data_IF_985598341214
#
_entry.id   IF_985598341214
#
_cell.length_a   1.000
_cell.length_b   1.000
_cell.length_c   1.000
_cell.angle_alpha   90.00
_cell.angle_beta   90.00
_cell.angle_gamma   90.00
#
_symmetry.space_group_name_H-M   'P 1'
#
loop_
_entity.id
_entity.type
_entity.pdbx_description
1 polymer ?
#
# COMPACT_ATOMS: atom_id res chain seq x y z
N UNK A 1 -22.96 15.78 -33.79
CA UNK A 1 -22.26 17.26 -34.16
C UNK A 1 -21.35 16.74 -32.82
N UNK A 2 -19.40 16.62 -32.98
CA UNK A 2 -18.58 16.65 -32.57
C UNK A 2 -18.12 15.05 -31.92
N UNK A 3 -17.03 14.65 -32.61
CA UNK A 3 -16.00 14.70 -33.70
C UNK A 3 -15.09 14.09 -33.39
N UNK A 4 -13.92 13.95 -34.40
CA UNK A 4 -13.14 12.48 -33.67
C UNK A 4 -12.25 13.22 -33.19
N UNK A 5 -11.23 12.52 -31.89
CA UNK A 5 -9.71 13.25 -31.95
C UNK A 5 -10.06 12.52 -30.26
N UNK A 6 -8.91 12.23 -29.72
CA UNK A 6 -7.57 11.86 -30.10
C UNK A 6 -6.37 10.88 -29.86
N UNK A 7 -5.29 9.98 -30.35
CA UNK A 7 -4.64 9.47 -30.14
C UNK A 7 -4.01 9.89 -29.06
N UNK A 8 -3.82 8.90 -27.90
CA UNK A 8 -3.14 9.23 -26.77
C UNK A 8 -2.49 8.04 -26.69
N UNK A 9 -1.17 8.40 -27.30
CA UNK A 9 -0.01 7.39 -26.44
C UNK A 9 0.33 7.06 -25.56
N UNK A 10 -0.66 6.38 -24.30
CA UNK A 10 -0.92 6.39 -22.57
C UNK A 10 0.11 5.57 -22.12
N UNK A 11 1.15 6.80 -21.63
CA UNK A 11 1.93 6.18 -20.81
C UNK A 11 0.93 5.50 -19.79
N UNK A 12 1.37 4.25 -19.70
CA UNK A 12 0.87 2.89 -18.57
C UNK A 12 1.56 3.71 -17.23
N UNK A 13 0.11 5.06 -16.29
CA UNK A 13 0.60 4.51 -15.00
C UNK A 13 0.39 3.28 -14.19
N UNK A 14 1.02 3.01 -13.31
CA UNK A 14 1.03 2.08 -12.10
C UNK A 14 -0.39 2.11 -11.48
N UNK A 15 -0.95 0.99 -11.10
CA UNK A 15 -2.21 0.86 -10.63
C UNK A 15 -2.13 0.90 -9.39
N UNK A 16 -2.88 1.13 -8.01
CA UNK A 16 -2.67 0.33 -6.89
C UNK A 16 -2.68 -0.87 -6.74
N UNK A 17 -3.71 -1.93 -7.74
CA UNK A 17 -3.26 -3.23 -7.88
C UNK A 17 -2.54 -3.94 -8.16
N UNK A 18 -2.10 -3.45 -8.90
CA UNK A 18 -0.56 -3.90 -9.07
C UNK A 18 1.03 -3.35 -7.98
N UNK A 19 0.41 -2.93 -7.04
CA UNK A 19 1.42 -2.67 -5.95
C UNK A 19 1.37 -3.65 -4.67
N UNK A 20 2.53 -3.91 -3.95
CA UNK A 20 2.82 -5.03 -2.84
C UNK A 20 2.24 -3.59 -2.06
N UNK A 21 0.88 -4.24 -1.38
CA UNK A 21 0.26 -3.75 -0.40
C UNK A 21 0.60 -3.92 1.20
N UNK A 22 0.98 -2.76 2.18
CA UNK A 22 0.70 -2.86 3.43
C UNK A 22 -0.08 -2.24 3.74
N UNK A 23 -1.30 -3.62 4.51
CA UNK A 23 -2.14 -2.94 5.48
C UNK A 23 -1.69 -2.95 7.28
N UNK A 24 -1.96 -1.19 7.63
CA UNK A 24 -1.80 -0.96 8.85
C UNK A 24 -2.69 -2.04 9.72
N UNK A 25 -3.84 -2.32 9.84
CA UNK A 25 -4.38 -2.91 10.13
C UNK A 25 -4.29 -4.29 10.48
N UNK A 26 -4.05 -4.99 9.30
CA UNK A 26 -3.53 -6.67 9.36
C UNK A 26 -2.27 -6.90 10.22
N UNK A 27 -1.31 -6.03 9.89
CA UNK A 27 0.06 -5.83 10.00
C UNK A 27 0.11 -5.72 12.26
N UNK A 28 -0.62 -4.87 12.23
CA UNK A 28 -1.07 -4.61 14.04
C UNK A 28 -2.04 -5.62 14.63
N UNK A 29 -2.87 -6.37 14.12
CA UNK A 29 -3.34 -7.80 14.18
C UNK A 29 -1.94 -8.78 14.49
N UNK A 30 -1.24 -8.62 13.32
CA UNK A 30 -0.10 -9.85 13.51
C UNK A 30 0.89 -9.85 14.73
N UNK A 31 1.15 -8.25 14.97
CA UNK A 31 2.12 -7.77 16.03
C UNK A 31 1.85 -7.84 16.98
N UNK A 32 0.20 -7.85 17.36
CA UNK A 32 -0.70 -8.01 18.79
C UNK A 32 -0.62 -9.61 18.84
N UNK A 33 -0.38 -10.97 17.97
CA UNK A 33 -0.81 -11.84 18.26
C UNK A 33 0.52 -12.06 18.72
N UNK A 34 1.56 -12.10 18.18
CA UNK A 34 3.07 -12.08 18.61
C UNK A 34 3.41 -11.20 20.03
N UNK A 35 2.85 -10.75 20.44
CA UNK A 35 3.20 -9.68 21.74
C UNK A 35 3.67 -9.05 21.18
N UNK A 36 4.11 -8.18 20.45
CA UNK A 36 5.02 -7.49 20.29
C UNK A 36 4.55 -5.31 19.98
N UNK A 37 3.16 -5.30 20.23
CA UNK A 37 2.74 -4.07 20.29
C UNK A 37 2.56 -4.11 21.93
N UNK A 38 3.37 -2.96 22.61
CA UNK A 38 3.48 -2.31 23.77
C UNK A 38 2.92 -0.61 23.53
N UNK A 39 1.84 -0.48 23.42
CA UNK A 39 1.29 1.18 23.36
C UNK A 39 0.41 1.74 21.89
N UNK A 40 0.94 2.68 21.72
CA UNK A 40 -0.32 3.24 21.01
C UNK A 40 0.73 4.10 19.77
N UNK A 41 2.27 4.01 19.73
CA UNK A 41 3.45 3.83 18.74
C UNK A 41 4.48 2.58 18.48
N UNK A 42 4.48 2.17 17.66
CA UNK A 42 5.49 0.64 17.07
C UNK A 42 6.07 1.72 15.76
N UNK A 43 7.72 1.59 16.13
CA UNK A 43 8.85 1.56 14.96
C UNK A 43 9.28 0.13 14.74
N UNK A 44 8.74 -0.16 13.30
CA UNK A 44 9.63 -1.33 12.62
C UNK A 44 10.53 -1.24 11.88
N UNK A 45 11.39 -2.06 11.48
CA UNK A 45 12.25 -1.94 10.07
C UNK A 45 11.63 -3.37 9.33
N UNK A 46 11.22 -2.93 7.84
CA UNK A 46 10.79 -4.41 7.35
C UNK A 46 12.44 -4.48 6.46
N UNK A 47 12.39 -5.62 6.09
CA UNK A 47 12.97 -6.03 4.95
C UNK A 47 12.57 -7.10 4.32
N UNK A 48 13.19 -6.85 2.60
CA UNK A 48 11.97 -7.08 1.13
C UNK A 48 13.51 -7.52 0.11
N UNK A 49 12.79 -8.19 -0.67
CA UNK A 49 13.80 -8.10 -1.75
C UNK A 49 13.09 -7.71 -3.24
N UNK A 50 13.38 -6.28 -3.27
CA UNK A 50 13.40 -6.04 -5.21
C UNK A 50 14.14 -5.94 -6.23
N UNK A 51 13.76 -6.99 -7.07
CA UNK A 51 14.41 -6.61 -8.52
C UNK A 51 16.15 -7.67 -8.16
N UNK A 52 15.89 -8.33 -7.01
CA UNK A 52 17.31 -9.31 -6.16
C UNK A 52 18.00 -8.24 -5.37
N UNK A 53 17.98 -7.33 -5.03
CA UNK A 53 18.15 -6.06 -4.52
C UNK A 53 17.70 -6.01 -3.21
N UNK A 54 18.39 -6.77 -1.90
CA UNK A 54 18.14 -6.35 -0.35
C UNK A 54 17.60 -5.22 0.42
N UNK A 55 16.42 -4.51 0.21
CA UNK A 55 16.09 -3.20 1.15
C UNK A 55 15.61 -3.37 2.40
N UNK A 56 15.71 -2.23 2.85
CA UNK A 56 15.38 -2.18 4.33
C UNK A 56 14.73 -1.13 4.60
N UNK A 57 13.37 -0.50 5.27
CA UNK A 57 12.71 0.58 5.26
C UNK A 57 12.67 0.92 7.04
N UNK A 58 12.21 1.39 7.42
CA UNK A 58 12.10 1.71 8.74
C UNK A 58 10.42 2.48 8.33
N UNK A 59 9.63 1.94 9.13
CA UNK A 59 8.24 1.95 9.00
C UNK A 59 7.47 2.77 10.49
N UNK A 60 6.78 3.04 10.56
CA UNK A 60 6.32 4.25 12.33
C UNK A 60 4.67 3.50 11.61
N UNK A 61 4.23 2.79 12.71
CA UNK A 61 2.35 2.57 12.53
C UNK A 61 1.78 3.49 14.31
N UNK A 62 1.44 4.03 13.85
CA UNK A 62 0.38 4.27 14.86
C UNK A 62 -1.07 4.23 15.36
N UNK A 63 -1.61 4.25 16.51
CA UNK A 63 -3.06 4.12 16.90
C UNK A 63 -3.67 5.71 17.19
N UNK A 64 -4.58 5.57 17.19
CA UNK A 64 -6.05 6.35 17.55
C UNK A 64 -6.75 5.57 18.82
N UNK A 65 -7.12 6.06 19.40
CA UNK A 65 -8.10 5.48 20.77
C UNK A 65 -9.22 5.87 19.94
N UNK A 66 -10.79 5.17 19.61
CA UNK A 66 -11.73 5.41 18.95
C UNK A 66 -12.98 5.47 20.19
N UNK A 67 -14.01 6.22 20.20
CA UNK A 67 -14.51 6.27 21.04
C UNK A 67 -15.57 5.03 21.69
N UNK A 68 -15.43 4.33 21.15
CA UNK A 68 -16.08 2.76 21.03
C UNK A 68 -15.19 1.70 21.81
N UNK A 69 -13.64 2.23 22.48
CA UNK A 69 -12.34 1.50 23.06
C UNK A 69 -11.99 0.45 22.07
N UNK A 70 -12.40 0.78 20.52
CA UNK A 70 -11.34 0.23 19.96
C UNK A 70 -9.84 1.28 19.78
N UNK A 71 -8.65 0.65 18.90
CA UNK A 71 -7.84 1.14 18.48
C UNK A 71 -7.84 0.98 16.78
N UNK A 72 -7.79 2.17 15.93
CA UNK A 72 -7.34 2.59 15.02
C UNK A 72 -6.01 2.83 14.06
N UNK A 73 -5.64 1.47 13.58
CA UNK A 73 -4.05 1.91 13.55
C UNK A 73 -3.52 2.72 11.84
N UNK A 74 -2.44 3.39 11.60
CA UNK A 74 -2.26 4.03 10.52
C UNK A 74 -0.60 3.98 10.77
N UNK A 75 -0.53 3.59 9.59
CA UNK A 75 1.18 4.04 9.04
C UNK A 75 1.51 4.93 8.57
N UNK A 76 2.31 6.01 8.95
CA UNK A 76 2.92 7.16 8.69
C UNK A 76 3.81 7.28 7.86
N UNK A 77 3.66 7.23 6.30
CA UNK A 77 4.63 7.92 5.18
C UNK A 77 6.08 7.76 5.62
N UNK A 78 6.89 6.63 5.15
CA UNK A 78 8.05 7.11 5.45
C UNK A 78 8.89 7.74 4.31
N UNK A 79 8.72 7.81 3.41
CA UNK A 79 8.50 9.24 2.25
C UNK A 79 8.66 10.40 2.45
N UNK A 80 9.95 10.94 2.08
CA UNK A 80 10.41 12.44 2.78
C UNK A 80 9.46 13.49 2.11
N UNK A 81 9.14 14.39 3.30
CA UNK A 81 8.34 15.62 2.83
C UNK A 81 6.66 15.41 3.11
N UNK A 82 6.17 13.65 3.33
CA UNK A 82 5.09 13.35 3.45
C UNK A 82 4.23 13.24 4.79
N UNK A 83 5.29 12.55 6.00
CA UNK A 83 4.38 12.43 7.03
C UNK A 83 2.54 11.93 7.21
N UNK A 84 2.16 11.41 6.43
CA UNK A 84 0.97 11.66 6.01
C UNK A 84 0.39 9.93 7.00
N UNK A 85 -0.68 10.42 7.68
CA UNK A 85 -1.53 8.50 8.42
C UNK A 85 -2.22 8.21 7.22
N UNK A 86 -1.61 7.00 7.17
CA UNK A 86 -2.40 6.50 6.06
C UNK A 86 -2.78 4.58 6.83
N UNK A 87 -3.72 4.27 6.09
CA UNK A 87 -4.33 2.96 6.59
C UNK A 87 -3.22 1.87 5.22
N UNK A 88 -2.86 2.33 4.47
CA UNK A 88 -2.01 1.56 3.73
C UNK A 88 -0.79 2.17 2.83
N UNK A 89 0.44 0.77 2.84
CA UNK A 89 1.35 1.38 2.44
C UNK A 89 1.60 1.06 0.60
N UNK A 90 2.02 1.49 -0.06
CA UNK A 90 2.06 0.58 -1.33
C UNK A 90 3.98 0.80 -1.85
N UNK A 91 3.97 -0.26 -2.68
CA UNK A 91 5.61 -0.63 -3.07
C UNK A 91 4.84 -0.75 -4.58
N UNK A 92 5.10 -0.09 -5.41
CA UNK A 92 4.67 -0.41 -7.00
C UNK A 92 5.86 -1.09 -7.87
N UNK A 93 5.55 -2.12 -8.63
CA UNK A 93 6.69 -2.81 -9.37
C UNK A 93 7.44 -2.18 -9.67
N UNK A 94 8.97 -2.39 -9.77
CA UNK A 94 10.00 -1.47 -9.59
C UNK A 94 10.20 -0.66 -8.90
N UNK A 95 9.42 -0.06 -8.15
CA UNK A 95 9.38 0.68 -6.80
C UNK A 95 10.65 0.10 -5.49
N UNK A 96 11.33 0.65 -5.53
CA UNK A 96 12.67 0.51 -4.31
C UNK A 96 11.98 1.06 -2.90
N UNK A 97 10.82 1.65 -2.38
CA UNK A 97 10.14 2.08 -1.46
C UNK A 97 9.07 1.75 -0.63
N UNK A 98 8.01 1.60 0.38
CA UNK A 98 7.18 1.31 0.52
C UNK A 98 6.89 3.28 0.88
N UNK A 99 5.52 3.14 0.08
CA UNK A 99 5.42 5.28 0.37
C UNK A 99 3.26 4.96 0.38
N UNK A 100 2.83 6.22 0.25
CA UNK A 100 1.84 6.30 0.31
C UNK A 100 1.23 6.80 -1.03
N UNK A 101 -0.11 6.69 -1.84
CA UNK A 101 -0.78 6.75 -2.84
C UNK A 101 -0.21 8.10 -3.65
N UNK A 102 0.10 9.05 -2.77
CA UNK A 102 0.06 10.18 -3.36
C UNK A 102 1.60 10.62 -3.40
N UNK A 103 2.52 10.07 -2.61
CA UNK A 103 3.97 10.47 -3.05
C UNK A 103 4.24 9.24 -4.30
N UNK A 104 3.47 7.69 -4.73
CA UNK A 104 3.81 7.09 -5.45
C UNK A 104 2.99 7.25 -6.82
N UNK A 105 2.17 8.70 -6.88
CA UNK A 105 1.03 9.40 -7.68
C UNK A 105 0.14 7.53 -8.47
N UNK A 106 -0.21 6.87 -7.26
CA UNK A 106 -0.77 5.41 -7.70
C UNK A 106 -2.27 6.03 -8.11
N UNK A 107 -2.83 5.71 -9.45
CA UNK A 107 -4.31 5.66 -9.66
C UNK A 107 -4.86 4.20 -9.45
N UNK A 108 -6.53 4.53 -8.79
CA UNK A 108 -6.78 2.93 -9.29
C UNK A 108 -7.10 2.49 -10.61
N UNK A 109 -7.50 1.38 -10.40
CA UNK A 109 -7.44 0.54 -12.20
C UNK A 109 -8.84 0.87 -12.25
N UNK A 110 -9.77 1.19 -12.13
CA UNK A 110 -10.99 1.58 -12.41
C UNK A 110 -11.61 2.91 -12.73
N UNK A 111 -10.07 3.74 -12.37
CA UNK A 111 -10.01 5.02 -13.14
C UNK A 111 -9.58 5.23 -14.65
N UNK A 112 -8.30 3.72 -15.03
CA UNK A 112 -8.40 3.60 -16.00
C UNK A 112 -9.22 2.96 -17.09
N UNK A 113 -10.03 2.09 -15.88
CA UNK A 113 -10.94 0.93 -17.12
C UNK A 113 -12.55 1.66 -17.23
N UNK A 114 -12.72 2.82 -17.23
CA UNK A 114 -13.85 3.18 -17.70
C UNK A 114 -13.96 3.43 -19.04
N UNK A 115 -13.39 2.56 -19.63
CA UNK A 115 -13.32 2.15 -20.79
C UNK A 115 -13.20 0.77 -20.99
N UNK A 116 -13.72 -0.04 -20.09
CA UNK A 116 -14.38 -1.75 -20.27
C UNK A 116 -14.72 -2.14 -19.18
N UNK A 117 -16.71 -2.09 -18.94
CA UNK A 117 -17.01 -2.84 -18.17
C UNK A 117 -16.59 -4.21 -17.66
N UNK A 118 -17.03 -4.55 -16.16
CA UNK A 118 -17.43 -6.20 -15.81
C UNK A 118 -16.37 -6.94 -15.23
N UNK A 119 -16.67 -7.30 -14.39
CA UNK A 119 -16.25 -8.92 -13.67
C UNK A 119 -14.99 -9.31 -13.45
N UNK A 120 -14.13 -9.56 -12.49
CA UNK A 120 -13.87 -11.22 -11.99
C UNK A 120 -13.45 -10.56 -10.85
N UNK A 121 -14.20 -11.18 -9.33
CA UNK A 121 -13.73 -11.47 -8.04
C UNK A 121 -13.16 -13.05 -8.18
N UNK A 122 -11.99 -12.91 -8.10
CA UNK A 122 -11.08 -14.14 -7.87
C UNK A 122 -9.57 -13.80 -7.41
N UNK A 123 -9.00 -14.79 -6.58
CA UNK A 123 -7.46 -15.10 -6.34
C UNK A 123 -7.04 -14.22 -5.12
N UNK A 124 -7.20 -14.66 -3.93
CA UNK A 124 -6.55 -14.60 -2.95
C UNK A 124 -5.47 -15.84 -3.26
N UNK A 125 -4.27 -15.96 -3.73
CA UNK A 125 -3.57 -16.90 -4.15
C UNK A 125 -2.07 -16.40 -3.39
N UNK A 126 -1.91 -17.34 -2.22
CA UNK A 126 -0.42 -17.54 -1.25
C UNK A 126 0.90 -17.07 -2.25
N UNK A 127 1.48 -16.21 -1.30
CA UNK A 127 3.02 -16.11 -1.13
C UNK A 127 3.12 -15.95 0.04
N UNK A 128 3.61 -17.30 0.87
CA UNK A 128 4.91 -17.47 1.61
C UNK A 128 5.77 -18.28 1.18
N UNK A 129 6.88 -17.93 1.14
CA UNK A 129 8.36 -18.08 0.98
C UNK A 129 8.03 -19.30 2.30
N UNK A 130 8.90 -20.67 2.31
CA UNK A 130 9.57 -21.41 2.42
C UNK A 130 9.56 -22.32 1.28
N UNK A 131 11.25 -22.68 1.67
CA UNK A 131 11.92 -23.69 0.77
C UNK A 131 11.30 -25.12 0.82
#
# INVERSE_FOLDING_TARGET
>A
MGGPGSGWTGIRHTTVEECLQLDAHQFARMLKQKGKIEGDTVSLNISYRMEGKAQRQALRLESITIHLGGKKWYWICPLQNCDRRVSKLYLPPGGQEFGCRHCHSLTYRSCQIEHTQDGVLDQLGSVITRN
#
